data_IF_247903094017
#
_entry.id   IF_247903094017
#
_cell.length_a   1.000
_cell.length_b   1.000
_cell.length_c   1.000
_cell.angle_alpha   90.00
_cell.angle_beta   90.00
_cell.angle_gamma   90.00
#
_symmetry.space_group_name_H-M   'P 1'
#
loop_
_entity.id
_entity.type
_entity.pdbx_description
1 polymer ?
#
# COMPACT_ATOMS: atom_id res chain seq x y z
N UNK A 1 23.08 25.56 15.88
CA UNK A 1 22.83 26.37 14.29
C UNK A 1 22.64 25.15 13.60
N UNK A 2 23.57 23.64 13.63
CA UNK A 2 23.34 22.97 12.65
C UNK A 2 21.91 22.16 13.07
N UNK A 3 21.89 22.14 13.91
CA UNK A 3 20.36 21.36 14.49
C UNK A 3 19.18 22.08 13.76
N UNK A 4 19.20 23.69 13.67
CA UNK A 4 18.30 24.33 13.14
C UNK A 4 17.99 23.93 11.48
N UNK A 5 19.51 24.08 10.89
CA UNK A 5 19.72 24.00 9.43
C UNK A 5 18.74 22.53 8.64
N UNK A 6 19.24 21.87 10.08
CA UNK A 6 18.65 20.29 9.88
C UNK A 6 16.82 20.39 9.77
N UNK A 7 16.46 20.76 10.80
CA UNK A 7 14.84 21.10 10.40
C UNK A 7 14.11 21.88 9.46
N UNK A 8 14.73 23.06 9.41
CA UNK A 8 14.61 24.16 8.03
C UNK A 8 14.85 23.04 6.79
N UNK A 9 15.45 22.02 6.59
CA UNK A 9 16.42 21.48 5.25
C UNK A 9 14.64 20.29 5.08
N UNK A 10 14.60 19.73 6.56
CA UNK A 10 13.72 19.46 6.51
C UNK A 10 12.17 19.32 6.05
N UNK A 11 11.83 20.48 6.55
CA UNK A 11 10.79 21.47 6.07
C UNK A 11 10.84 21.54 4.98
N UNK A 12 11.88 22.01 3.93
CA UNK A 12 11.71 22.26 2.76
C UNK A 12 11.69 21.07 2.09
N UNK A 13 11.97 19.60 2.21
CA UNK A 13 11.41 18.65 1.33
C UNK A 13 9.93 17.85 1.93
N UNK A 14 8.96 18.50 2.88
CA UNK A 14 8.37 17.91 3.26
C UNK A 14 7.05 18.51 2.04
N UNK A 15 7.16 17.83 0.96
CA UNK A 15 6.04 17.87 -0.06
C UNK A 15 4.95 16.97 0.24
N UNK A 16 4.23 18.19 -0.04
CA UNK A 16 2.09 17.78 0.31
C UNK A 16 2.18 16.82 -0.97
N UNK A 17 2.48 15.19 -0.83
CA UNK A 17 2.26 14.21 -1.64
C UNK A 17 1.08 14.43 -2.38
N UNK A 18 -0.09 15.17 -2.91
CA UNK A 18 -1.06 15.60 -3.39
C UNK A 18 -1.90 14.10 -3.96
N UNK A 19 -2.83 13.32 -4.05
CA UNK A 19 -2.98 12.70 -4.68
C UNK A 19 -3.34 12.35 -6.10
N UNK A 20 -2.65 11.40 -6.77
CA UNK A 20 -2.61 11.66 -8.27
C UNK A 20 -3.65 10.24 -8.77
N UNK A 21 -4.61 10.79 -9.67
CA UNK A 21 -5.44 9.73 -10.51
C UNK A 21 -4.41 9.74 -11.38
N UNK A 22 -4.12 8.04 -11.96
CA UNK A 22 -3.70 7.54 -12.95
C UNK A 22 -4.19 6.36 -13.39
N UNK A 23 -3.89 5.68 -14.41
CA UNK A 23 -3.68 4.27 -14.69
C UNK A 23 -2.60 3.50 -13.81
N UNK A 24 -3.02 2.45 -13.53
CA UNK A 24 -1.37 1.96 -13.36
C UNK A 24 -1.74 0.61 -14.08
N UNK A 25 0.08 0.04 -14.54
CA UNK A 25 0.20 -1.30 -15.64
C UNK A 25 -0.03 -2.31 -13.63
N UNK A 26 0.53 -2.99 -14.83
CA UNK A 26 0.54 -4.79 -13.67
C UNK A 26 1.33 -4.34 -12.45
N UNK A 27 2.63 -4.40 -12.64
CA UNK A 27 3.91 -3.69 -11.60
C UNK A 27 3.44 -2.70 -10.59
N UNK A 28 3.28 -1.74 -11.48
CA UNK A 28 2.77 -0.57 -10.49
C UNK A 28 1.35 -0.49 -9.14
N UNK A 29 0.76 -1.57 -9.80
CA UNK A 29 -0.40 -1.45 -9.07
C UNK A 29 0.01 -2.27 -7.96
N UNK A 30 1.10 -3.02 -8.17
CA UNK A 30 1.26 -4.11 -7.07
C UNK A 30 2.46 -3.76 -5.76
N UNK A 31 2.73 -2.21 -6.69
CA UNK A 31 3.64 -1.37 -5.91
C UNK A 31 2.75 -0.75 -4.83
N UNK A 32 1.50 -0.44 -5.18
CA UNK A 32 0.61 0.55 -4.75
C UNK A 32 -0.40 -0.56 -3.41
N UNK A 33 -0.78 -1.18 -3.86
CA UNK A 33 -1.20 -2.63 -3.22
C UNK A 33 -0.06 -2.75 -1.96
N UNK A 34 1.04 -3.10 -1.64
CA UNK A 34 2.49 -2.94 -1.14
C UNK A 34 2.34 -1.58 -0.03
N UNK A 35 2.41 -0.80 -0.56
CA UNK A 35 1.80 0.70 0.13
C UNK A 35 0.89 1.09 1.13
N UNK A 36 -0.19 0.46 0.51
CA UNK A 36 -1.46 0.66 1.16
C UNK A 36 -1.09 -0.25 2.60
N UNK A 37 -0.59 -1.49 2.08
CA UNK A 37 -0.76 -2.62 3.27
C UNK A 37 0.66 -2.61 3.96
N UNK A 38 1.62 -1.61 3.51
CA UNK A 38 2.60 -1.64 4.79
C UNK A 38 2.13 0.04 5.23
N UNK A 39 1.71 0.75 5.14
CA UNK A 39 1.19 1.76 5.73
C UNK A 39 -0.38 0.99 6.72
N UNK A 40 -1.08 0.19 6.52
CA UNK A 40 -2.23 -0.17 7.26
C UNK A 40 -2.24 -1.57 7.80
N UNK A 41 -0.73 -2.17 8.31
CA UNK A 41 -1.13 -3.39 8.27
C UNK A 41 -1.75 -4.61 9.62
N UNK A 42 -2.24 -3.34 10.29
CA UNK A 42 -3.45 -4.18 11.26
C UNK A 42 -4.53 -4.33 10.44
N UNK A 43 -5.31 -3.63 9.47
CA UNK A 43 -6.09 -3.63 8.72
C UNK A 43 -6.30 -4.01 7.70
N UNK A 44 -5.18 -4.39 7.02
CA UNK A 44 -5.12 -4.85 5.55
C UNK A 44 -4.38 -6.34 5.74
N UNK A 45 -4.70 -7.05 4.71
CA UNK A 45 -3.74 -8.27 4.29
C UNK A 45 -3.39 -8.17 2.55
N UNK A 46 -2.04 -8.17 1.95
CA UNK A 46 -2.01 -8.33 0.47
C UNK A 46 -1.48 -10.11 0.78
N UNK A 47 -2.25 -10.56 -0.31
CA UNK A 47 -1.79 -12.07 -0.69
C UNK A 47 -2.35 -12.29 -2.06
N UNK A 48 -1.66 -13.37 -3.00
CA UNK A 48 -1.68 -14.13 -3.92
C UNK A 48 -2.70 -15.37 -3.50
N UNK A 49 -3.62 -15.49 -4.73
CA UNK A 49 -3.99 -16.16 -5.24
C UNK A 49 -3.30 -17.96 -5.42
N UNK A 50 -3.67 -18.80 -5.44
CA UNK A 50 -2.87 -20.38 -5.88
C UNK A 50 -2.62 -20.19 -7.63
N UNK A 51 -3.74 -19.60 -8.17
CA UNK A 51 -3.81 -19.49 -9.85
C UNK A 51 -3.09 -18.26 -9.69
N UNK A 52 -2.56 -18.63 -11.21
CA UNK A 52 -1.97 -17.49 -11.82
C UNK A 52 -3.12 -17.24 -12.92
N UNK A 53 -2.82 -15.67 -13.53
CA UNK A 53 -3.63 -15.45 -14.75
C UNK A 53 -3.03 -16.64 -15.86
N UNK A 54 -3.59 -16.54 -17.17
CA UNK A 54 -3.40 -16.84 -18.67
C UNK A 54 -1.64 -17.23 -19.17
N UNK A 55 -1.28 -15.85 -18.42
CA UNK A 55 -0.25 -14.80 -18.60
C UNK A 55 1.23 -15.55 -17.07
N UNK A 56 0.52 -16.02 -16.71
CA UNK A 56 1.64 -16.45 -15.65
C UNK A 56 1.50 -15.39 -13.88
N UNK A 57 0.47 -13.88 -14.72
CA UNK A 57 0.96 -13.07 -13.78
C UNK A 57 -0.06 -13.41 -12.28
N UNK A 58 0.68 -13.25 -11.22
CA UNK A 58 -0.28 -13.25 -10.00
C UNK A 58 -0.81 -12.36 -9.67
N UNK A 59 -2.76 -13.13 -9.37
CA UNK A 59 -3.80 -12.55 -8.93
C UNK A 59 -3.84 -12.30 -7.72
N UNK A 60 -3.57 -10.46 -7.45
CA UNK A 60 -2.95 -10.23 -6.00
C UNK A 60 -4.64 -9.45 -5.63
N UNK A 61 -4.62 -9.84 -4.38
CA UNK A 61 -6.00 -9.39 -3.30
C UNK A 61 -5.13 -8.78 -2.46
N UNK A 62 -6.54 -7.39 -2.10
CA UNK A 62 -6.12 -7.00 -0.75
C UNK A 62 -7.67 -7.35 -0.21
N UNK A 63 -7.04 -7.72 1.28
CA UNK A 63 -8.17 -8.29 2.09
C UNK A 63 -8.20 -6.63 3.10
N UNK A 64 -9.56 -5.80 3.36
CA UNK A 64 -10.08 -4.89 4.61
C UNK A 64 -10.91 -5.77 5.23
N UNK A 65 -10.04 -5.60 6.56
CA UNK A 65 -11.11 -6.13 7.97
C UNK A 65 -10.40 -5.58 9.11
N UNK A 66 -11.23 -5.72 10.56
CA UNK A 66 -10.59 -5.48 11.50
C UNK A 66 -9.78 -6.23 12.12
N UNK A 67 -9.85 -7.63 11.52
CA UNK A 67 -9.18 -8.61 11.95
C UNK A 67 -8.68 -9.63 10.48
N UNK A 68 -7.63 -9.09 9.65
CA UNK A 68 -7.19 -9.66 8.60
C UNK A 68 -6.70 -10.87 8.47
N UNK A 69 -7.52 -11.95 7.26
CA UNK A 69 -6.89 -13.36 7.79
C UNK A 69 -7.96 -14.21 8.47
N UNK A 70 -9.26 -13.59 9.21
CA UNK A 70 -10.04 -14.07 9.78
C UNK A 70 -11.37 -13.59 9.24
N UNK A 71 -12.37 -14.77 9.39
CA UNK A 71 -13.55 -14.98 8.86
C UNK A 71 -14.35 -14.42 9.82
N UNK A 72 -15.18 -12.73 10.18
CA UNK A 72 -15.77 -12.19 10.81
C UNK A 72 -17.24 -12.41 10.43
N UNK A 73 -17.98 -13.09 11.42
CA UNK A 73 -19.50 -13.48 11.08
C UNK A 73 -20.10 -12.06 11.49
N UNK A 74 -20.80 -11.38 10.61
CA UNK A 74 -21.14 -10.36 10.55
C UNK A 74 -22.65 -10.67 11.90
N UNK A 75 -22.66 -9.82 12.94
CA UNK A 75 -23.68 -9.97 14.02
C UNK A 75 -24.86 -9.07 13.37
#
# INVERSE_FOLDING_TARGET
MVYAALLMVSLLFAGTHQFQFKHHNNDELVQVLQDVNSRCPNVTRLYTLTETSVLGIPLYVIEFSTKPGHHEISK
#
